data_IF_479145562651
#
_entry.id   IF_479145562651
#
_cell.length_a   1.000
_cell.length_b   1.000
_cell.length_c   1.000
_cell.angle_alpha   90.00
_cell.angle_beta   90.00
_cell.angle_gamma   90.00
#
_symmetry.space_group_name_H-M   'P 1'
#
loop_
_entity.id
_entity.type
_entity.pdbx_description
1 polymer ?
#
# COMPACT_ATOMS: atom_id res chain seq x y z
N UNK A 1 -25.10 -28.55 -13.29
CA UNK A 1 -24.13 -28.04 -14.39
C UNK A 1 -22.79 -27.77 -13.68
N UNK A 2 -21.82 -28.10 -13.78
CA UNK A 2 -20.54 -27.98 -12.92
C UNK A 2 -20.07 -26.03 -13.15
N UNK A 3 -20.46 -25.63 -12.13
CA UNK A 3 -19.58 -24.26 -12.53
C UNK A 3 -17.71 -23.97 -12.98
N UNK A 4 -17.76 -24.89 -13.90
CA UNK A 4 -16.16 -25.07 -14.41
C UNK A 4 -15.72 -24.23 -14.87
N UNK A 5 -14.62 -23.20 -14.17
CA UNK A 5 -13.48 -22.11 -14.24
C UNK A 5 -13.58 -21.10 -13.44
N UNK A 6 -13.98 -20.88 -12.05
CA UNK A 6 -14.08 -19.92 -10.96
C UNK A 6 -13.31 -20.17 -10.03
N UNK A 7 -12.35 -21.46 -9.52
CA UNK A 7 -11.63 -21.33 -8.31
C UNK A 7 -10.53 -20.65 -8.34
N UNK A 8 -10.15 -19.92 -7.49
CA UNK A 8 -9.20 -19.57 -7.26
C UNK A 8 -8.19 -19.19 -5.79
N UNK A 9 -7.16 -20.15 -6.06
CA UNK A 9 -5.75 -20.22 -4.79
C UNK A 9 -5.31 -19.57 -4.65
N UNK A 10 -5.11 -18.49 -3.92
CA UNK A 10 -4.85 -17.60 -3.08
C UNK A 10 -3.34 -18.19 -1.88
N UNK A 11 -2.22 -17.78 -3.06
CA UNK A 11 -0.87 -18.11 -2.37
C UNK A 11 -0.07 -17.52 -1.64
N UNK A 12 -0.01 -17.05 0.03
CA UNK A 12 0.01 -15.43 0.91
C UNK A 12 1.30 -15.16 1.38
N UNK A 13 2.07 -14.55 1.00
CA UNK A 13 3.11 -14.40 1.69
C UNK A 13 3.34 -13.91 3.48
N UNK A 14 2.13 -14.11 4.59
CA UNK A 14 1.54 -13.70 5.41
C UNK A 14 0.16 -14.51 5.92
N UNK A 15 -0.20 -14.91 6.95
CA UNK A 15 -1.22 -15.81 7.51
C UNK A 15 -2.00 -14.90 7.90
N UNK A 16 -3.63 -15.20 7.78
CA UNK A 16 -4.94 -14.78 8.74
C UNK A 16 -4.60 -13.96 9.68
N UNK A 17 -4.06 -15.00 11.05
CA UNK A 17 -4.10 -14.49 12.47
C UNK A 17 -2.95 -13.39 12.30
N UNK A 18 -1.78 -13.16 11.35
CA UNK A 18 -0.97 -12.57 11.87
C UNK A 18 -0.79 -11.14 10.30
N UNK A 19 -1.73 -10.98 9.32
CA UNK A 19 -1.47 -10.20 8.13
C UNK A 19 -0.46 -9.35 8.38
N UNK A 20 0.77 -9.00 7.30
CA UNK A 20 0.86 -8.13 6.78
C UNK A 20 -0.49 -6.83 5.44
N UNK A 21 0.41 -5.75 6.18
CA UNK A 21 -0.49 -5.07 5.09
C UNK A 21 -1.20 -5.15 4.13
N UNK A 22 -0.15 -5.51 3.47
CA UNK A 22 -0.78 -5.64 1.91
C UNK A 22 -0.98 -7.42 1.83
N UNK A 23 -1.14 -8.52 2.09
CA UNK A 23 -1.67 -9.61 2.40
C UNK A 23 -3.75 -9.08 2.96
N UNK A 24 -3.49 -8.34 3.88
CA UNK A 24 -4.25 -7.35 3.69
C UNK A 24 -5.48 -6.87 3.35
N UNK A 25 -4.53 -5.72 2.22
CA UNK A 25 -5.41 -5.14 1.30
C UNK A 25 -5.40 -5.63 0.14
N UNK A 26 -4.33 -6.46 -0.28
CA UNK A 26 -4.53 -6.84 -1.85
C UNK A 26 -5.38 -8.04 -1.52
N UNK A 27 -5.53 -8.92 -0.47
CA UNK A 27 -6.44 -10.36 -1.00
C UNK A 27 -7.41 -9.90 0.33
N UNK A 28 -7.58 -9.57 1.57
CA UNK A 28 -8.74 -10.41 2.14
C UNK A 28 -9.71 -9.06 2.26
N UNK A 29 -9.15 -7.92 1.95
CA UNK A 29 -10.41 -7.05 1.45
C UNK A 29 -11.18 -7.40 0.37
N UNK A 30 -10.72 -7.99 -1.01
CA UNK A 30 -11.27 -8.18 -2.01
C UNK A 30 -11.62 -9.02 -1.98
N UNK A 31 -11.33 -10.38 -1.02
CA UNK A 31 -12.16 -11.36 -1.50
C UNK A 31 -13.82 -12.01 -1.29
N UNK A 32 -14.49 -10.95 -0.89
CA UNK A 32 -15.93 -11.14 -0.45
C UNK A 32 -16.38 -10.36 -1.64
N UNK A 33 -16.12 -9.22 -2.38
CA UNK A 33 -16.45 -9.29 -3.92
C UNK A 33 -16.25 -9.74 -4.85
N UNK A 34 -14.99 -10.77 -4.69
CA UNK A 34 -14.63 -12.35 -5.84
C UNK A 34 -15.83 -13.22 -5.19
N UNK A 35 -16.67 -13.48 -4.30
CA UNK A 35 -17.25 -14.10 -4.01
C UNK A 35 -18.61 -13.88 -4.38
N UNK A 36 -19.25 -12.51 -4.11
CA UNK A 36 -19.68 -12.03 -4.64
C UNK A 36 -20.28 -11.82 -6.19
N UNK A 37 -18.97 -11.90 -6.92
CA UNK A 37 -18.92 -11.89 -8.60
C UNK A 37 -18.96 -13.62 -9.13
N UNK A 38 -19.42 -14.38 -8.23
CA UNK A 38 -19.34 -15.70 -7.96
C UNK A 38 -18.13 -16.41 -8.28
N UNK A 39 -16.94 -16.12 -7.67
CA UNK A 39 -15.70 -16.81 -7.50
C UNK A 39 -15.22 -17.95 -6.15
N UNK A 40 -15.00 -19.13 -6.64
CA UNK A 40 -14.74 -19.41 -5.02
C UNK A 40 -13.54 -19.46 -4.85
N UNK A 41 -12.84 -18.75 -4.25
CA UNK A 41 -11.77 -18.11 -3.73
C UNK A 41 -11.30 -18.48 -2.41
N UNK A 42 -10.23 -19.28 -2.13
CA UNK A 42 -9.74 -19.88 -1.04
C UNK A 42 -8.27 -19.65 -0.56
N UNK A 43 -7.77 -19.29 0.48
CA UNK A 43 -6.34 -19.42 0.87
C UNK A 43 -5.90 -20.54 0.77
N UNK A 44 -5.18 -20.84 -0.65
CA UNK A 44 -4.39 -22.28 -0.32
C UNK A 44 -2.99 -22.61 -0.25
N UNK A 45 -2.56 -21.08 0.33
CA UNK A 45 -1.16 -21.30 1.21
C UNK A 45 -0.81 -20.17 2.10
N UNK A 46 -0.70 -20.04 3.05
CA UNK A 46 0.02 -19.46 4.11
C UNK A 46 1.41 -19.72 5.06
N UNK A 47 2.64 -18.82 5.01
CA UNK A 47 3.04 -19.36 6.12
C UNK A 47 3.09 -19.21 7.27
N UNK A 48 3.24 -20.13 8.14
CA UNK A 48 3.25 -19.38 9.54
C UNK A 48 3.89 -18.96 10.37
N UNK A 49 5.00 -18.04 9.64
CA UNK A 49 5.23 -16.85 9.58
C UNK A 49 5.83 -15.92 8.62
N UNK A 50 5.23 -14.93 8.73
CA UNK A 50 5.42 -13.63 7.40
C UNK A 50 6.91 -13.89 6.54
N UNK A 51 7.05 -14.14 5.12
CA UNK A 51 8.13 -14.55 4.56
C UNK A 51 7.35 -14.35 3.02
N UNK A 52 8.33 -13.68 2.20
CA UNK A 52 8.04 -13.69 0.93
C UNK A 52 8.75 -14.90 0.20
N UNK A 53 9.36 -15.88 1.14
CA UNK A 53 10.13 -16.91 0.12
C UNK A 53 9.79 -18.07 0.97
N UNK A 54 8.66 -18.44 0.82
CA UNK A 54 8.23 -19.82 1.53
C UNK A 54 8.48 -21.03 1.17
N UNK A 55 8.81 -21.95 1.98
CA UNK A 55 8.63 -23.12 0.91
C UNK A 55 7.16 -23.91 1.11
N UNK A 56 7.05 -24.11 -0.75
CA UNK A 56 6.04 -24.16 -0.89
C UNK A 56 5.87 -25.62 -1.96
N UNK A 57 6.83 -26.85 -1.18
CA UNK A 57 6.71 -28.13 -1.83
C UNK A 57 5.60 -28.65 -1.99
N UNK A 58 5.52 -28.79 -3.32
CA UNK A 58 3.75 -30.10 -3.75
C UNK A 58 2.67 -28.78 -3.40
N UNK A 59 2.98 -27.65 -3.82
CA UNK A 59 1.75 -26.55 -3.84
C UNK A 59 0.82 -27.54 -5.25
N UNK A 60 2.00 -27.00 -6.42
CA UNK A 60 1.01 -27.16 -7.34
C UNK A 60 0.29 -28.55 -7.78
N UNK A 61 0.83 -29.71 -7.29
CA UNK A 61 -0.14 -30.52 -7.38
C UNK A 61 -1.57 -30.86 -6.33
N UNK A 62 -1.12 -29.93 -5.36
CA UNK A 62 -2.13 -29.90 -4.84
C UNK A 62 -3.65 -28.61 -5.05
N UNK A 63 -3.13 -27.73 -6.09
CA UNK A 63 -3.83 -26.97 -6.60
C UNK A 63 -4.48 -27.69 -7.90
N UNK A 64 -3.70 -28.60 -8.53
CA UNK A 64 -4.48 -28.94 -9.55
C UNK A 64 -5.58 -30.44 -8.95
N UNK A 65 -5.12 -30.66 -7.97
CA UNK A 65 -6.28 -31.84 -7.43
C UNK A 65 -7.45 -31.03 -6.79
N UNK A 66 -7.20 -29.44 -6.41
CA UNK A 66 -8.45 -29.06 -5.65
C UNK A 66 -9.17 -28.06 -7.07
N UNK A 67 -8.69 -28.68 -8.32
CA UNK A 67 -9.50 -27.58 -9.42
C UNK A 67 -9.14 -26.38 -9.72
N UNK A 68 -8.24 -25.63 -9.30
CA UNK A 68 -8.02 -24.39 -8.99
C UNK A 68 -7.66 -23.79 -10.56
N UNK A 69 -7.99 -23.04 -10.97
CA UNK A 69 -8.11 -22.89 -11.83
C UNK A 69 -7.25 -21.19 -12.49
N UNK A 70 -7.33 -20.10 -11.18
CA UNK A 70 -6.18 -19.46 -11.12
C UNK A 70 -5.12 -19.62 -9.89
N UNK A 71 -4.28 -19.67 -10.30
CA UNK A 71 -3.12 -19.19 -8.73
C UNK A 71 -2.46 -17.99 -8.59
N UNK A 72 -3.16 -17.57 -7.56
CA UNK A 72 -2.79 -15.59 -7.33
C UNK A 72 -1.39 -15.89 -6.33
N UNK A 73 -0.38 -15.50 -6.51
CA UNK A 73 1.05 -15.46 -5.72
C UNK A 73 1.16 -13.48 -5.22
N UNK A 74 0.42 -14.02 -4.05
CA UNK A 74 0.55 -12.53 -3.57
C UNK A 74 2.36 -12.32 -2.78
N UNK A 75 3.05 -11.65 -3.62
CA UNK A 75 4.62 -11.32 -3.19
C UNK A 75 5.31 -12.35 -2.89
N UNK A 76 5.18 -13.67 -2.92
CA UNK A 76 5.84 -14.80 -2.62
C UNK A 76 6.81 -15.20 -4.21
N UNK A 77 7.73 -15.47 -4.14
CA UNK A 77 8.50 -15.49 -4.96
C UNK A 77 10.15 -16.28 -4.73
N UNK A 78 11.12 -16.82 -5.41
CA UNK A 78 12.31 -17.60 -5.55
C UNK A 78 12.40 -18.57 -5.89
N UNK A 79 13.43 -19.21 -5.82
CA UNK A 79 13.51 -21.15 -6.71
C UNK A 79 12.52 -21.88 -6.58
N UNK A 80 11.74 -21.94 -5.23
CA UNK A 80 10.57 -23.35 -4.79
C UNK A 80 9.34 -22.37 -5.70
N UNK A 81 9.39 -20.88 -5.25
CA UNK A 81 7.95 -20.56 -5.60
C UNK A 81 7.46 -20.68 -7.40
N UNK A 82 9.07 -20.56 -8.37
CA UNK A 82 8.98 -20.74 -9.07
C UNK A 82 8.71 -22.23 -10.36
N UNK A 83 9.41 -23.43 -9.35
CA UNK A 83 9.27 -23.91 -9.84
C UNK A 83 7.93 -24.79 -9.46
N UNK A 84 7.18 -24.39 -8.64
CA UNK A 84 5.76 -24.78 -8.95
C UNK A 84 4.79 -23.95 -9.32
N UNK A 85 5.48 -22.69 -10.16
CA UNK A 85 4.27 -21.79 -11.05
C UNK A 85 4.76 -22.82 -12.49
N UNK A 86 6.00 -23.32 -12.48
CA UNK A 86 6.02 -23.56 -14.08
C UNK A 86 5.02 -25.12 -14.21
N UNK A 87 5.42 -25.70 -13.33
CA UNK A 87 4.22 -26.90 -13.01
C UNK A 87 2.79 -26.37 -13.01
N UNK A 88 2.47 -25.81 -12.71
CA UNK A 88 1.08 -25.07 -12.78
C UNK A 88 0.62 -24.65 -13.92
N UNK A 89 1.41 -24.14 -14.48
CA UNK A 89 1.55 -23.25 -16.17
C UNK A 89 1.34 -24.60 -17.39
N UNK A 90 2.22 -25.67 -16.91
CA UNK A 90 2.15 -26.84 -17.80
C UNK A 90 0.89 -27.55 -17.82
N UNK A 91 0.26 -27.77 -16.02
CA UNK A 91 -0.93 -28.12 -16.31
C UNK A 91 -2.64 -27.30 -16.58
N UNK A 92 -2.27 -26.58 -17.20
CA UNK A 92 -2.79 -25.64 -17.92
C UNK A 92 -3.63 -24.17 -16.87
N UNK A 93 -2.94 -24.68 -15.68
CA UNK A 93 -3.61 -23.35 -14.52
C UNK A 93 -2.69 -21.90 -14.88
N UNK A 94 -3.54 -21.00 -14.73
CA UNK A 94 -3.22 -19.53 -14.89
C UNK A 94 -2.68 -18.93 -13.66
N UNK A 95 -1.74 -18.54 -13.85
CA UNK A 95 -0.90 -17.85 -13.03
C UNK A 95 -0.71 -16.05 -12.57
N UNK A 96 -1.31 -15.72 -11.45
CA UNK A 96 -0.80 -14.19 -11.18
C UNK A 96 0.00 -13.83 -10.30
N UNK A 97 0.93 -12.61 -10.55
CA UNK A 97 1.52 -12.25 -9.55
C UNK A 97 1.11 -10.71 -8.83
N UNK A 98 1.06 -10.85 -7.61
CA UNK A 98 0.31 -9.86 -7.00
C UNK A 98 1.34 -9.05 -5.98
N UNK A 99 2.34 -7.54 -6.59
CA UNK A 99 3.64 -7.40 -5.61
C UNK A 99 3.37 -5.36 -5.21
N UNK A 100 3.29 -5.10 -4.47
CA UNK A 100 3.48 -3.56 -4.26
C UNK A 100 4.26 -3.05 -4.08
N UNK A 101 5.37 -3.20 -4.13
CA UNK A 101 6.34 -2.63 -3.27
C UNK A 101 8.05 -3.13 -4.72
N UNK A 102 8.15 -3.76 -5.49
CA UNK A 102 9.07 -4.54 -5.55
C UNK A 102 8.90 -4.44 -7.20
N UNK A 103 10.16 -4.51 -8.13
CA UNK A 103 10.70 -4.81 -9.58
C UNK A 103 11.12 -5.94 -9.42
N UNK A 104 10.02 -6.81 -9.93
CA UNK A 104 10.44 -8.31 -10.18
C UNK A 104 9.83 -8.85 -11.83
N UNK A 105 11.25 -8.50 -12.77
CA UNK A 105 10.89 -8.50 -14.29
C UNK A 105 10.83 -10.41 -14.63
N UNK A 106 11.73 -11.42 -13.02
CA UNK A 106 11.13 -12.66 -13.70
C UNK A 106 10.13 -12.96 -13.05
N UNK A 107 9.44 -13.12 -11.84
CA UNK A 107 8.28 -13.09 -11.61
C UNK A 107 6.72 -12.96 -12.68
N UNK A 108 6.77 -11.83 -13.49
CA UNK A 108 6.42 -10.68 -14.39
C UNK A 108 6.57 -11.85 -15.32
N UNK A 109 7.54 -12.38 -15.74
CA UNK A 109 8.07 -13.67 -16.74
C UNK A 109 7.22 -14.79 -17.01
N UNK A 110 7.61 -14.80 -15.92
CA UNK A 110 7.05 -16.22 -15.34
C UNK A 110 5.57 -16.88 -15.39
N UNK A 111 4.96 -15.37 -14.92
CA UNK A 111 2.98 -15.54 -14.58
C UNK A 111 2.57 -15.09 -16.06
N UNK A 112 1.16 -15.39 -15.70
CA UNK A 112 0.20 -15.08 -17.81
C UNK A 112 -0.19 -13.40 -16.54
N UNK A 113 -0.40 -13.07 -15.69
CA UNK A 113 -0.55 -11.60 -15.06
C UNK A 113 0.60 -11.55 -14.17
N UNK A 114 0.56 -9.86 -13.60
CA UNK A 114 1.12 -9.27 -12.64
C UNK A 114 -0.11 -8.26 -12.36
N UNK A 115 0.11 -8.02 -11.12
CA UNK A 115 -1.07 -6.87 -10.45
C UNK A 115 -0.02 -6.12 -9.69
N UNK A 116 -0.29 -5.15 -10.48
CA UNK A 116 0.56 -4.12 -8.94
C UNK A 116 -0.22 -2.84 -8.50
N UNK A 117 0.10 -2.03 -7.33
CA UNK A 117 -0.69 -0.65 -7.30
C UNK A 117 -0.79 0.65 -7.58
N UNK A 118 0.54 0.51 -8.49
CA UNK A 118 1.14 2.06 -9.69
C UNK A 118 1.47 2.10 -10.59
N UNK A 119 0.92 3.09 -11.75
CA UNK A 119 1.61 3.33 -12.46
C UNK A 119 2.98 3.61 -12.59
N UNK A 120 3.23 4.40 -11.88
CA UNK A 120 4.75 4.79 -11.46
C UNK A 120 5.72 3.07 -11.34
N UNK A 121 5.42 2.31 -10.67
CA UNK A 121 6.14 1.05 -10.22
C UNK A 121 6.38 0.01 -11.48
N UNK A 122 4.74 -0.02 -12.60
CA UNK A 122 5.00 -0.53 -13.60
C UNK A 122 5.21 -0.30 -14.73
N UNK A 123 6.02 1.47 -14.49
CA UNK A 123 6.56 1.73 -15.66
C UNK A 123 8.19 1.45 -15.20
N UNK A 124 8.45 0.94 -14.13
CA UNK A 124 10.37 0.72 -13.72
C UNK A 124 10.04 -0.72 -14.21
N UNK A 125 9.13 -1.49 -14.68
CA UNK A 125 9.55 -2.92 -15.10
C UNK A 125 10.07 -2.78 -16.41
N UNK A 126 10.69 -3.90 -17.64
CA UNK A 126 11.37 -3.44 -18.56
C UNK A 126 9.76 -3.31 -19.25
N UNK A 127 10.16 -2.46 -20.31
CA UNK A 127 9.16 -2.30 -21.24
C UNK A 127 8.46 -3.43 -21.97
N UNK A 128 9.10 -4.43 -22.31
CA UNK A 128 7.97 -5.88 -22.73
C UNK A 128 7.25 -6.52 -22.22
N UNK A 129 7.43 -5.96 -20.76
CA UNK A 129 6.78 -6.99 -19.94
C UNK A 129 5.55 -6.31 -19.08
N UNK A 130 5.24 -4.82 -19.40
CA UNK A 130 4.28 -3.96 -19.35
C UNK A 130 3.26 -4.44 -19.43
N UNK A 131 2.88 -4.94 -20.80
CA UNK A 131 1.89 -5.26 -21.23
C UNK A 131 1.03 -6.37 -20.31
N UNK A 132 1.52 -6.98 -19.97
CA UNK A 132 0.97 -7.89 -18.55
C UNK A 132 0.95 -7.69 -17.47
N UNK A 133 1.19 -6.24 -17.03
CA UNK A 133 0.88 -5.77 -16.06
C UNK A 133 -0.25 -5.00 -15.79
N UNK A 134 -1.20 -5.17 -14.72
CA UNK A 134 -2.44 -4.64 -14.59
C UNK A 134 -2.21 -3.92 -13.52
N UNK A 135 -2.61 -2.55 -13.01
CA UNK A 135 -2.62 -1.80 -12.27
C UNK A 135 -4.18 -1.76 -10.94
N UNK A 136 -3.78 -2.42 -9.87
CA UNK A 136 -5.07 -2.67 -9.27
C UNK A 136 -4.62 -1.93 -7.92
N UNK A 137 -5.17 -0.29 -7.72
CA UNK A 137 -5.13 0.02 -6.34
C UNK A 137 -4.97 -0.58 -4.71
N UNK A 138 -4.58 0.34 -4.19
CA UNK A 138 -4.63 -0.01 -2.82
C UNK A 138 -6.31 0.36 -2.14
N UNK A 139 -7.26 -0.32 -2.30
CA UNK A 139 -8.87 0.36 -1.81
C UNK A 139 -8.75 0.82 -0.57
N UNK A 140 -9.26 1.79 -0.24
CA UNK A 140 -9.86 2.61 0.29
C UNK A 140 -10.81 1.61 1.32
N UNK A 141 -9.76 1.85 2.83
CA UNK A 141 -10.74 0.95 3.77
C UNK A 141 -11.61 2.11 4.98
N UNK A 142 -12.39 1.70 4.89
CA UNK A 142 -13.56 2.34 6.17
C UNK A 142 -13.95 3.71 5.29
N UNK A 143 -14.39 3.44 4.48
CA UNK A 143 -14.70 5.16 3.54
C UNK A 143 -15.63 5.75 4.69
N UNK A 144 -16.70 5.41 5.34
CA UNK A 144 -17.41 5.83 6.08
C UNK A 144 -17.00 6.36 7.22
N UNK A 145 -15.77 6.54 7.61
CA UNK A 145 -14.75 7.69 8.20
C UNK A 145 -14.76 9.03 7.53
N UNK A 146 -14.96 9.82 8.70
CA UNK A 146 -15.23 11.39 8.38
C UNK A 146 -14.03 12.10 9.65
N UNK A 147 -13.64 13.25 9.04
CA UNK A 147 -12.93 14.30 10.07
C UNK A 147 -14.25 14.73 10.72
N UNK A 148 -14.38 15.09 11.83
CA UNK A 148 -15.51 15.39 12.40
C UNK A 148 -15.27 17.24 12.83
N UNK A 149 -16.43 17.18 12.45
CA UNK A 149 -17.33 18.79 12.82
C UNK A 149 -17.09 19.39 13.92
N UNK A 150 -17.35 19.04 14.83
CA UNK A 150 -18.08 18.87 16.02
C UNK A 150 -16.55 19.08 17.09
N UNK A 151 -15.26 18.85 16.52
CA UNK A 151 -13.92 19.56 17.28
C UNK A 151 -14.57 20.67 17.47
N UNK A 152 -14.34 21.19 18.65
CA UNK A 152 -14.56 22.47 19.47
C UNK A 152 -12.63 22.90 18.90
N UNK A 153 -13.23 24.20 18.45
CA UNK A 153 -11.69 25.18 18.68
C UNK A 153 -10.63 24.96 19.64
N UNK A 154 -10.27 23.75 20.09
CA UNK A 154 -9.54 24.11 21.10
C UNK A 154 -8.59 24.95 21.31
N UNK A 155 -6.86 25.12 21.52
CA UNK A 155 -5.93 25.83 21.92
C UNK A 155 -5.68 26.71 20.93
N UNK A 156 -6.78 26.93 19.52
CA UNK A 156 -6.48 27.24 18.70
C UNK A 156 -5.59 26.93 17.47
N UNK A 157 -4.41 25.70 18.01
CA UNK A 157 -4.17 25.17 17.08
C UNK A 157 -4.72 23.78 15.93
N UNK A 158 -4.04 24.40 14.69
CA UNK A 158 -4.34 23.41 13.45
C UNK A 158 -3.98 21.66 13.99
N UNK A 159 -4.65 20.52 14.02
CA UNK A 159 -4.87 19.46 14.27
C UNK A 159 -4.12 18.40 12.88
N UNK A 160 -2.82 17.82 13.12
CA UNK A 160 -2.03 17.53 11.79
C UNK A 160 -2.32 15.93 12.48
N UNK A 161 -2.26 15.08 11.30
CA UNK A 161 -2.09 13.64 11.84
C UNK A 161 -0.79 12.87 10.90
N UNK A 162 -0.30 12.38 11.04
CA UNK A 162 0.89 11.71 10.00
C UNK A 162 0.70 10.13 10.71
N UNK A 163 0.24 9.32 9.66
CA UNK A 163 0.49 7.81 9.84
C UNK A 163 1.70 7.09 8.85
N UNK A 164 2.25 6.49 9.77
CA UNK A 164 3.40 5.95 9.30
C UNK A 164 3.74 4.43 9.71
N UNK A 165 4.56 3.83 9.12
CA UNK A 165 4.95 2.43 9.27
C UNK A 165 6.25 2.30 10.38
N UNK A 166 6.85 3.62 10.20
CA UNK A 166 7.76 3.74 11.12
C UNK A 166 7.86 4.41 12.09
N UNK A 167 8.75 5.22 13.21
CA UNK A 167 9.04 5.83 14.72
C UNK A 167 9.99 6.76 14.22
N UNK A 168 9.54 7.76 13.32
CA UNK A 168 10.46 8.63 12.58
C UNK A 168 10.35 9.84 14.45
N UNK A 169 11.64 10.41 14.23
CA UNK A 169 12.17 11.25 15.46
C UNK A 169 11.81 12.42 15.12
N UNK A 170 12.25 12.58 14.06
CA UNK A 170 11.69 14.30 13.35
C UNK A 170 10.70 14.26 12.12
N UNK A 171 10.26 15.10 11.34
CA UNK A 171 9.09 14.81 10.40
C UNK A 171 10.10 15.41 9.13
N UNK A 172 10.37 14.51 8.14
CA UNK A 172 10.83 14.42 6.69
C UNK A 172 10.86 16.03 6.43
N UNK A 173 11.92 16.39 5.58
CA UNK A 173 11.63 17.81 5.22
C UNK A 173 11.24 18.93 6.10
N UNK A 174 9.97 18.99 6.44
CA UNK A 174 9.79 19.74 7.53
C UNK A 174 10.49 20.23 8.87
N UNK A 175 10.99 19.33 9.41
CA UNK A 175 12.04 19.15 10.69
C UNK A 175 11.05 19.54 11.95
N UNK A 176 11.01 20.33 12.60
CA UNK A 176 10.41 20.69 13.61
C UNK A 176 8.90 21.91 12.91
N UNK A 177 7.52 21.02 13.35
CA UNK A 177 6.64 21.87 13.33
C UNK A 177 6.49 23.46 13.49
N UNK A 178 5.86 23.82 13.24
CA UNK A 178 5.40 25.10 13.75
C UNK A 178 4.11 24.99 14.65
N UNK A 179 4.88 25.95 15.99
CA UNK A 179 4.35 26.38 17.46
C UNK A 179 2.87 26.18 17.05
N UNK A 180 2.02 26.74 16.03
CA UNK A 180 0.39 26.70 15.87
C UNK A 180 0.28 25.06 15.27
N UNK A 181 0.93 24.42 14.97
CA UNK A 181 0.44 23.08 14.38
C UNK A 181 0.72 21.49 15.43
N UNK A 182 -0.56 21.35 15.61
CA UNK A 182 -0.58 20.27 16.61
C UNK A 182 -0.46 18.77 15.99
N UNK A 183 0.66 18.19 15.85
CA UNK A 183 0.89 17.04 14.86
C UNK A 183 0.63 16.05 15.87
N UNK A 184 -0.13 15.18 15.66
CA UNK A 184 0.18 13.36 16.49
C UNK A 184 0.88 12.72 14.85
N UNK A 185 1.79 11.72 15.74
CA UNK A 185 2.66 10.98 14.65
C UNK A 185 1.99 9.48 15.13
N UNK A 186 1.33 8.80 14.49
CA UNK A 186 0.52 7.16 14.70
C UNK A 186 1.89 6.93 13.64
N UNK A 187 2.63 5.45 14.56
CA UNK A 187 3.81 4.71 13.93
C UNK A 187 4.02 3.80 14.98
N UNK A 188 5.13 2.80 14.82
CA UNK A 188 5.75 2.06 15.65
C UNK A 188 6.69 2.59 16.66
N UNK A 189 5.42 3.63 17.90
CA UNK A 189 5.66 3.86 19.22
C UNK A 189 5.06 2.90 20.01
N UNK A 190 5.67 2.88 21.56
CA UNK A 190 5.35 1.51 22.47
C UNK A 190 3.98 2.29 23.22
N UNK A 191 2.85 1.66 23.18
CA UNK A 191 1.80 2.40 24.47
C UNK A 191 1.64 2.97 25.42
N UNK A 192 2.92 2.57 25.83
CA UNK A 192 2.73 2.86 27.52
C UNK A 192 4.62 3.13 27.60
N UNK A 193 5.28 4.44 27.75
CA UNK A 193 6.85 4.64 27.71
C UNK A 193 6.50 4.48 30.09
N UNK A 194 7.83 4.02 30.40
CA UNK A 194 8.00 4.04 31.55
C UNK A 194 8.68 5.37 31.57
N UNK A 195 8.79 6.30 32.83
CA UNK A 195 9.92 7.31 32.61
C UNK A 195 11.49 6.94 32.47
N UNK A 196 11.71 5.81 32.60
CA UNK A 196 13.07 4.89 32.86
C UNK A 196 13.43 4.25 31.21
N UNK A 197 12.41 3.80 30.57
CA UNK A 197 12.35 3.77 29.08
C UNK A 197 12.42 5.15 28.46
N UNK A 198 11.63 5.90 28.52
CA UNK A 198 11.22 7.45 27.78
C UNK A 198 12.79 7.99 27.91
N UNK A 199 13.24 8.15 29.22
CA UNK A 199 15.03 8.67 29.22
C UNK A 199 16.09 7.72 28.75
N UNK A 200 15.68 6.11 28.93
CA UNK A 200 17.11 5.76 28.12
C UNK A 200 16.79 5.67 26.78
N UNK A 201 15.45 5.95 26.36
CA UNK A 201 15.33 5.88 24.87
C UNK A 201 15.58 7.79 24.49
N UNK A 202 15.63 8.31 25.08
CA UNK A 202 16.16 9.92 24.69
C UNK A 202 17.18 9.93 25.12
N UNK A 203 18.26 9.36 25.73
CA UNK A 203 19.74 9.42 25.53
C UNK A 203 20.38 8.12 24.60
N UNK A 204 19.91 7.34 24.63
CA UNK A 204 19.81 7.01 23.08
C UNK A 204 19.92 7.78 21.44
N UNK A 205 19.01 8.55 21.57
CA UNK A 205 18.52 9.29 20.66
C UNK A 205 19.88 10.38 20.29
N UNK A 206 20.06 11.05 21.80
CA UNK A 206 21.48 11.69 21.64
C UNK A 206 22.90 11.42 21.53
N UNK A 207 23.02 10.22 21.84
CA UNK A 207 24.49 9.33 21.81
C UNK A 207 24.25 9.17 19.81
N UNK A 208 23.47 8.88 19.14
CA UNK A 208 23.43 8.60 17.73
C UNK A 208 23.02 9.74 17.01
N UNK A 209 23.12 11.09 17.16
CA UNK A 209 22.63 12.01 16.77
C UNK A 209 24.42 12.70 16.31
N UNK A 210 23.79 13.17 15.12
CA UNK A 210 24.93 13.95 14.64
C UNK A 210 25.41 15.35 15.51
N UNK A 211 26.81 15.68 15.40
CA UNK A 211 26.94 16.34 16.67
C UNK A 211 25.84 17.75 16.59
N UNK A 212 25.48 17.87 15.20
CA UNK A 212 24.81 19.55 15.47
C UNK A 212 23.53 19.28 15.64
N UNK A 213 22.88 17.70 15.79
CA UNK A 213 21.30 17.72 15.75
C UNK A 213 21.00 17.37 17.74
N UNK A 214 22.29 16.67 18.43
CA UNK A 214 22.43 16.75 20.24
C UNK A 214 21.01 17.22 20.71
N UNK A 215 21.41 18.44 20.69
CA UNK A 215 20.50 19.36 21.73
C UNK A 215 19.06 19.38 21.29
N UNK A 216 18.53 19.31 19.59
CA UNK A 216 17.26 19.24 19.32
C UNK A 216 16.71 17.85 19.84
N UNK A 217 17.49 16.37 19.79
CA UNK A 217 17.27 14.72 20.13
C UNK A 217 17.16 15.08 22.18
N UNK A 218 17.63 15.89 22.44
CA UNK A 218 17.45 16.46 23.77
C UNK A 218 15.98 16.91 24.50
N UNK A 219 15.98 17.47 23.25
CA UNK A 219 14.27 18.28 23.36
C UNK A 219 13.48 17.29 22.81
N UNK A 220 13.43 16.05 23.25
CA UNK A 220 12.31 15.39 22.69
C UNK A 220 11.29 15.68 21.29
N UNK A 221 10.56 14.42 21.21
CA UNK A 221 9.40 15.10 19.94
C UNK A 221 9.30 16.37 19.88
N UNK A 222 8.39 17.20 18.89
CA UNK A 222 7.91 18.59 18.58
C UNK A 222 6.81 17.61 18.68
N UNK A 223 5.99 16.90 18.49
CA UNK A 223 4.91 16.18 17.96
C UNK A 223 4.47 15.24 18.96
N UNK A 224 3.02 14.83 19.13
CA UNK A 224 2.41 13.70 20.09
C UNK A 224 3.16 12.47 19.11
N UNK A 225 3.63 11.59 19.86
CA UNK A 225 3.73 10.20 19.76
C UNK A 225 2.56 9.02 19.90
N UNK A 226 2.40 8.62 19.42
CA UNK A 226 1.28 6.98 19.13
C UNK A 226 1.47 5.81 18.60
N UNK A 227 1.69 5.06 19.62
CA UNK A 227 1.26 3.50 18.77
C UNK A 227 0.61 3.37 17.96
N UNK A 228 0.74 2.63 16.94
CA UNK A 228 -0.79 2.56 15.34
C UNK A 228 -1.36 1.21 15.98
N UNK A 229 -2.78 1.22 15.89
CA UNK A 229 -3.63 0.27 16.22
C UNK A 229 -4.48 0.49 15.54
N UNK A 230 -5.31 -0.83 14.69
CA UNK A 230 -5.79 -1.11 13.56
C UNK A 230 -6.97 -0.23 13.53
N UNK A 231 -7.74 -0.10 14.57
CA UNK A 231 -9.11 0.57 14.60
C UNK A 231 -8.90 2.20 15.05
N UNK A 232 -7.80 2.52 15.94
CA UNK A 232 -7.53 3.48 16.49
C UNK A 232 -7.30 4.91 15.44
N UNK A 233 -6.91 4.32 14.40
CA UNK A 233 -5.66 5.15 13.55
C UNK A 233 -6.90 5.73 12.76
N UNK A 234 -8.58 5.48 13.00
CA UNK A 234 -9.46 5.81 11.80
C UNK A 234 -10.14 6.84 13.28
N UNK A 235 -10.15 6.74 14.45
CA UNK A 235 -10.14 7.85 15.38
C UNK A 235 -9.71 8.66 15.60
N UNK A 236 -8.37 8.31 15.21
CA UNK A 236 -7.28 9.28 14.87
C UNK A 236 -7.07 10.45 14.00
N UNK A 237 -7.26 9.61 12.45
CA UNK A 237 -7.72 10.45 11.23
C UNK A 237 -8.94 11.50 11.76
N UNK A 238 -10.40 10.70 11.95
CA UNK A 238 -11.28 11.58 12.65
C UNK A 238 -11.08 12.96 13.65
N UNK A 239 -9.77 12.70 13.75
CA UNK A 239 -9.55 13.37 15.03
C UNK A 239 -8.99 14.93 14.91
N UNK A 240 -8.52 14.60 13.55
CA UNK A 240 -7.45 15.70 12.43
C UNK A 240 -8.16 16.30 11.99
N UNK A 241 -7.63 17.49 11.33
CA UNK A 241 -8.18 18.32 10.67
C UNK A 241 -7.19 18.90 9.09
N UNK A 242 -6.34 17.97 9.06
CA UNK A 242 -5.60 18.05 7.59
C UNK A 242 -4.47 16.28 8.18
N UNK A 243 -4.13 16.58 7.23
CA UNK A 243 -3.31 14.80 6.73
C UNK A 243 -1.90 15.64 6.09
N UNK A 244 -0.69 14.68 6.94
CA UNK A 244 0.19 15.41 6.15
C UNK A 244 1.58 14.08 6.24
N UNK A 245 2.11 14.13 4.66
CA UNK A 245 2.78 13.11 4.29
C UNK A 245 4.40 13.12 3.75
N UNK A 246 4.89 13.40 4.78
CA UNK A 246 6.29 13.48 4.84
C UNK A 246 6.96 12.66 4.98
N UNK A 247 8.08 12.60 3.01
CA UNK A 247 8.61 11.29 3.09
C UNK A 247 9.81 11.80 3.11
N UNK A 248 11.37 11.09 3.34
CA UNK A 248 12.35 11.52 3.51
C UNK A 248 12.94 10.82 1.70
N UNK A 249 13.24 11.67 1.28
CA UNK A 249 13.48 11.79 -0.13
C UNK A 249 15.16 11.65 -0.48
N UNK A 250 15.80 11.46 0.58
CA UNK A 250 17.25 11.24 0.63
C UNK A 250 17.44 9.72 -0.86
N UNK A 251 18.74 9.49 -1.36
CA UNK A 251 19.14 8.90 -2.20
C UNK A 251 18.83 7.15 -1.46
N UNK A 252 17.96 6.29 -1.96
CA UNK A 252 17.88 4.99 -0.87
C UNK A 252 17.37 4.04 -2.04
N UNK A 253 18.54 3.56 -2.69
CA UNK A 253 18.17 2.73 -4.13
C UNK A 253 17.78 1.23 -3.83
N UNK A 254 16.54 0.85 -4.34
CA UNK A 254 15.76 -0.23 -4.79
C UNK A 254 17.42 -1.30 -5.10
N UNK A 255 17.48 -2.57 -4.42
CA UNK A 255 18.73 -3.45 -4.97
C UNK A 255 18.72 -3.42 -6.31
N UNK A 256 20.03 -3.44 -6.79
CA UNK A 256 20.16 -3.42 -8.38
C UNK A 256 19.48 -2.14 -9.24
N UNK A 257 18.55 -1.30 -8.66
CA UNK A 257 18.36 -0.42 -9.24
C UNK A 257 18.33 0.89 -9.05
N UNK A 258 18.33 1.85 -9.97
CA UNK A 258 18.44 3.59 -9.70
C UNK A 258 17.50 4.27 -9.16
N UNK A 259 16.32 3.59 -9.03
CA UNK A 259 14.48 4.74 -8.50
C UNK A 259 14.86 4.02 -6.79
N UNK A 260 14.77 4.51 -6.25
CA UNK A 260 14.93 5.02 -4.53
C UNK A 260 13.39 4.30 -3.58
N UNK A 261 13.41 3.20 -2.99
CA UNK A 261 12.14 3.11 -2.49
C UNK A 261 11.34 3.93 -2.07
N UNK A 262 11.33 5.88 -1.74
CA UNK A 262 10.12 6.54 -1.84
C UNK A 262 9.34 6.73 -3.50
N UNK A 263 10.22 6.25 -4.06
CA UNK A 263 9.51 6.86 -5.76
C UNK A 263 8.79 5.77 -5.79
N UNK A 264 8.49 4.45 -5.41
CA UNK A 264 7.67 3.13 -5.83
C UNK A 264 6.88 3.13 -4.31
N UNK A 265 6.29 4.37 -3.52
CA UNK A 265 5.19 3.80 -2.70
C UNK A 265 4.53 4.30 -3.36
N UNK A 266 3.07 3.35 -2.58
CA UNK A 266 1.86 3.41 -2.83
C UNK A 266 0.83 4.85 -2.07
N UNK A 267 -0.30 5.13 -3.39
CA UNK A 267 -1.27 6.20 -2.83
C UNK A 267 -2.32 5.88 -1.25
N UNK A 268 -1.71 4.53 -0.76
CA UNK A 268 -2.64 4.14 0.44
C UNK A 268 -2.78 4.99 1.54
N UNK A 269 -1.36 5.72 1.67
CA UNK A 269 -1.81 6.82 3.08
C UNK A 269 -1.98 8.06 2.21
N UNK A 270 -2.37 8.70 0.47
CA UNK A 270 -2.90 9.82 0.88
C UNK A 270 -4.20 10.11 0.54
N UNK A 271 -4.98 8.55 -0.36
CA UNK A 271 -6.31 8.02 -0.58
C UNK A 271 -6.85 7.82 0.84
N UNK A 272 -6.18 7.08 1.58
CA UNK A 272 -6.92 7.20 3.11
C UNK A 272 -6.93 8.53 4.06
N UNK A 273 -6.39 9.19 3.89
CA UNK A 273 -6.36 10.67 4.51
C UNK A 273 -7.42 11.65 3.44
N UNK A 274 -7.37 11.43 1.77
CA UNK A 274 -8.57 12.36 1.46
C UNK A 274 -9.70 11.47 1.30
N UNK A 275 -9.77 10.56 1.75
CA UNK A 275 -11.21 9.52 1.68
C UNK A 275 -11.49 10.17 3.40
N UNK A 276 -10.86 10.43 4.50
CA UNK A 276 -11.18 10.65 5.66
C UNK A 276 -12.00 12.01 5.84
N UNK A 277 -12.05 13.13 4.51
CA UNK A 277 -12.08 14.58 4.42
C UNK A 277 -10.88 15.89 4.81
N UNK A 278 -9.76 14.78 4.73
CA UNK A 278 -8.75 16.05 5.34
C UNK A 278 -7.87 16.45 4.42
N UNK A 279 -7.98 17.85 4.28
CA UNK A 279 -6.73 18.45 3.29
C UNK A 279 -5.85 18.05 3.82
N UNK A 280 -4.69 17.77 2.44
CA UNK A 280 -3.39 16.95 2.68
C UNK A 280 -2.61 17.41 1.80
N UNK A 281 -1.26 17.86 2.85
CA UNK A 281 0.13 17.82 2.08
C UNK A 281 0.94 16.41 2.05
N UNK A 282 1.69 16.56 0.73
CA UNK A 282 2.89 15.56 1.04
C UNK A 282 3.93 15.82 0.41
N UNK A 283 4.87 15.02 0.09
CA UNK A 283 6.10 15.36 -0.35
C UNK A 283 5.69 14.66 -1.79
N UNK A 284 6.17 14.77 -2.60
CA UNK A 284 6.41 14.72 -4.13
C UNK A 284 6.68 13.16 -4.43
N UNK A 285 5.88 12.10 -3.65
CA UNK A 285 5.94 10.75 -3.99
C UNK A 285 5.41 10.78 -5.94
N UNK A 286 5.68 10.01 -6.89
CA UNK A 286 5.17 10.13 -8.07
C UNK A 286 3.92 9.52 -7.89
N UNK A 287 3.59 8.47 -7.23
CA UNK A 287 1.80 8.00 -7.06
C UNK A 287 1.11 9.31 -6.91
N UNK A 288 1.29 9.79 -5.85
CA UNK A 288 1.10 11.03 -5.61
C UNK A 288 0.91 12.37 -6.76
N UNK A 289 1.28 12.52 -7.19
CA UNK A 289 1.41 13.53 -8.34
C UNK A 289 0.25 14.05 -9.84
N UNK A 290 -0.20 12.68 -10.02
CA UNK A 290 -1.38 12.76 -10.39
C UNK A 290 -2.95 12.43 -9.97
N UNK A 291 -3.17 12.43 -8.95
CA UNK A 291 -4.04 12.19 -7.44
C UNK A 291 -4.21 14.10 -7.04
N UNK A 292 -2.98 14.28 -6.83
CA UNK A 292 -3.36 15.66 -6.16
C UNK A 292 -3.32 16.93 -7.32
N UNK A 293 -4.40 18.18 -7.40
CA UNK A 293 -4.45 19.24 -7.85
C UNK A 293 -3.96 20.09 -7.00
N UNK A 294 -3.17 20.87 -6.96
CA UNK A 294 -2.21 22.26 -6.70
C UNK A 294 -3.34 22.80 -5.91
N UNK A 295 -3.51 22.95 -4.58
CA UNK A 295 -4.75 23.56 -3.96
C UNK A 295 -6.02 23.33 -4.02
N UNK A 296 -6.49 22.77 -4.69
CA UNK A 296 -7.40 22.58 -5.23
C UNK A 296 -8.14 21.18 -3.99
N UNK A 297 -7.86 20.30 -4.25
CA UNK A 297 -7.78 18.74 -3.21
C UNK A 297 -6.36 18.42 -2.59
N UNK A 298 -5.61 19.19 -2.81
CA UNK A 298 -4.25 18.62 -1.57
C UNK A 298 -3.38 19.45 -2.56
N UNK A 299 -2.09 19.09 -1.36
CA UNK A 299 -0.50 19.83 -1.88
C UNK A 299 0.22 19.12 -1.78
N UNK A 300 1.32 19.40 -2.80
CA UNK A 300 2.32 18.42 -3.14
C UNK A 300 3.83 19.51 -2.89
N UNK A 301 4.34 18.95 -1.86
CA UNK A 301 5.18 20.09 -1.41
C UNK A 301 6.78 19.85 -1.66
N UNK A 302 7.54 20.28 -2.27
CA UNK A 302 9.05 19.24 -2.34
C UNK A 302 10.11 20.30 -1.45
N UNK A 303 9.61 21.56 -0.92
CA UNK A 303 11.42 21.79 0.02
C UNK A 303 10.33 22.33 1.04
N UNK A 304 11.19 22.20 2.19
CA UNK A 304 10.45 22.47 3.50
C UNK A 304 10.00 24.40 3.36
N UNK A 305 10.31 25.13 2.40
CA UNK A 305 8.87 26.41 2.08
C UNK A 305 7.87 26.33 1.51
N UNK A 306 7.92 24.92 0.92
CA UNK A 306 6.69 24.65 -0.11
C UNK A 306 5.79 24.31 0.82
N UNK A 307 6.43 23.53 2.29
CA UNK A 307 5.60 22.66 3.14
C UNK A 307 4.88 23.84 3.98
N UNK A 308 6.01 25.05 4.64
CA UNK A 308 5.52 26.07 5.11
C UNK A 308 4.36 26.77 4.59
N UNK A 309 4.27 27.02 3.10
CA UNK A 309 3.28 27.99 2.55
C UNK A 309 2.38 27.24 2.21
N UNK A 310 2.34 25.50 2.41
CA UNK A 310 0.87 24.85 1.97
C UNK A 310 -0.02 24.87 3.75
N UNK A 311 0.97 24.62 4.78
CA UNK A 311 0.84 24.72 6.10
C UNK A 311 -0.44 25.81 6.31
N UNK A 312 0.33 27.13 6.08
CA UNK A 312 -0.05 28.36 6.23
C UNK A 312 -1.47 28.69 5.16
N UNK A 313 -1.65 28.21 3.94
CA UNK A 313 -2.86 28.20 3.50
C UNK A 313 -3.76 27.70 3.88
N UNK A 314 -3.67 26.24 4.70
CA UNK A 314 -4.73 25.18 5.32
C UNK A 314 -4.73 25.99 6.82
N UNK A 315 -4.37 26.68 7.38
CA UNK A 315 -5.03 27.67 8.44
C UNK A 315 -5.78 28.36 8.74
N UNK A 316 -6.39 28.90 6.80
CA UNK A 316 -8.12 29.27 6.40
C UNK A 316 -8.85 28.49 7.07
N UNK A 317 -9.64 27.98 7.83
CA UNK A 317 -11.04 26.90 7.56
C UNK A 317 -11.34 26.64 6.47
N UNK A 318 -12.35 27.82 6.21
CA UNK A 318 -12.84 27.93 4.87
C UNK A 318 -12.14 27.22 3.51
N UNK A 319 -10.95 27.62 3.40
CA UNK A 319 -9.66 26.99 2.14
C UNK A 319 -10.04 25.30 2.64
N UNK A 320 -9.26 25.28 4.16
CA UNK A 320 -9.11 23.51 4.49
C UNK A 320 -10.17 22.67 4.87
N UNK A 321 -11.50 23.77 4.59
CA UNK A 321 -12.53 22.81 4.22
C UNK A 321 -13.02 22.28 3.04
N UNK A 322 -12.71 23.36 2.02
CA UNK A 322 -13.21 22.98 0.78
C UNK A 322 -12.03 21.70 -0.09
N UNK A 323 -11.07 22.10 0.13
CA UNK A 323 -9.58 21.01 0.25
C UNK A 323 -10.15 19.46 0.41
N UNK A 324 -10.58 19.80 2.09
CA UNK A 324 -10.53 18.28 2.31
C UNK A 324 -11.92 17.76 2.07
N UNK A 325 -13.44 18.43 1.42
CA UNK A 325 -14.28 18.12 0.90
C UNK A 325 -13.77 17.50 -0.79
N UNK A 326 -12.83 18.12 -1.13
CA UNK A 326 -12.71 18.14 -2.96
C UNK A 326 -11.95 17.07 -2.83
N UNK A 327 -10.39 17.35 -1.97
CA UNK A 327 -9.82 15.36 -1.46
C UNK A 327 -10.87 14.27 -1.47
N UNK A 328 -11.99 14.35 -0.59
CA UNK A 328 -12.62 13.08 -0.58
C UNK A 328 -13.75 12.81 -1.70
N UNK A 329 -14.30 13.77 -2.69
CA UNK A 329 -14.84 13.36 -3.82
C UNK A 329 -13.76 13.28 -4.68
N UNK A 330 -12.69 13.32 -5.03
CA UNK A 330 -11.81 12.71 -5.68
C UNK A 330 -11.35 11.28 -5.87
N UNK A 331 -11.45 10.70 -5.03
CA UNK A 331 -10.72 9.02 -4.28
C UNK A 331 -11.95 8.44 -4.29
N UNK A 332 -12.99 8.94 -3.51
CA UNK A 332 -14.03 7.67 -3.08
C UNK A 332 -13.84 7.14 -3.74
N UNK A 333 -14.53 7.15 -5.22
CA UNK A 333 -15.24 6.02 -5.84
C UNK A 333 -14.06 5.56 -7.12
N UNK A 334 -12.85 5.75 -7.11
CA UNK A 334 -11.88 5.83 -8.31
C UNK A 334 -10.68 4.76 -7.22
N UNK A 335 -11.00 4.78 -6.09
CA UNK A 335 -10.00 4.22 -5.27
C UNK A 335 -10.63 2.84 -4.16
N UNK A 336 -12.35 2.81 -4.06
CA UNK A 336 -12.52 1.93 -3.51
C UNK A 336 -12.36 0.86 -3.76
N UNK A 337 -12.21 -0.06 -2.52
CA UNK A 337 -12.27 -1.77 -2.60
C UNK A 337 -13.32 -2.26 -3.76
N UNK A 338 -14.29 -1.69 -4.19
CA UNK A 338 -15.78 -2.30 -5.27
C UNK A 338 -15.27 -1.87 -6.64
N UNK A 339 -14.58 -0.83 -6.89
CA UNK A 339 -13.50 -0.60 -7.64
C UNK A 339 -12.34 -1.42 -7.82
N UNK A 340 -11.43 -1.54 -6.73
CA UNK A 340 -10.54 -2.65 -7.09
C UNK A 340 -10.68 -3.70 -7.15
N UNK A 341 -11.29 -4.61 -6.74
CA UNK A 341 -12.54 -5.56 -7.00
C UNK A 341 -12.77 -6.21 -8.05
N UNK A 342 -13.46 -4.85 -8.93
CA UNK A 342 -13.70 -4.93 -10.37
C UNK A 342 -12.70 -4.76 -11.11
N UNK A 343 -11.59 -4.36 -11.10
CA UNK A 343 -10.58 -4.77 -12.14
C UNK A 343 -9.68 -5.80 -11.55
N UNK A 344 -9.64 -6.26 -10.50
CA UNK A 344 -9.51 -7.16 -10.27
C UNK A 344 -9.69 -8.56 -11.01
N UNK A 345 -11.26 -8.66 -11.00
CA UNK A 345 -11.95 -9.70 -11.24
C UNK A 345 -11.64 -9.46 -12.89
N UNK A 346 -11.33 -8.16 -13.38
CA UNK A 346 -11.33 -8.14 -15.13
C UNK A 346 -10.15 -8.42 -15.25
N UNK A 347 -9.19 -8.73 -14.66
CA UNK A 347 -7.46 -9.44 -14.79
C UNK A 347 -7.95 -11.06 -15.12
N UNK A 348 -8.79 -11.56 -14.06
CA UNK A 348 -8.96 -12.48 -13.71
C UNK A 348 -9.85 -13.51 -14.48
N UNK A 349 -10.67 -12.42 -14.90
CA UNK A 349 -11.82 -12.87 -16.51
C UNK A 349 -11.16 -13.05 -17.89
N UNK A 350 -10.05 -11.86 -18.00
CA UNK A 350 -8.92 -11.89 -18.87
C UNK A 350 -8.40 -12.89 -19.75
N UNK A 351 -7.94 -13.65 -18.35
CA UNK A 351 -6.94 -15.07 -18.21
C UNK A 351 -7.82 -16.07 -18.54
N UNK A 352 -9.07 -15.78 -18.64
CA UNK A 352 -9.89 -17.37 -19.13
C UNK A 352 -10.27 -16.64 -20.49
N UNK A 353 -10.54 -15.71 -21.18
CA UNK A 353 -11.07 -15.50 -22.04
C UNK A 353 -9.93 -16.06 -23.34
N UNK A 354 -8.51 -16.20 -22.82
CA UNK A 354 -7.37 -16.52 -24.12
C UNK A 354 -7.29 -18.12 -24.05
N UNK A 355 -8.23 -18.84 -23.71
CA UNK A 355 -8.02 -20.21 -24.13
C UNK A 355 -7.29 -20.42 -25.25
N UNK A 356 -5.84 -20.78 -25.55
CA UNK A 356 -4.96 -21.12 -26.49
C UNK A 356 -6.08 -22.94 -27.04
N UNK A 357 -6.07 -22.88 -28.58
CA UNK A 357 -6.38 -24.28 -28.53
C UNK A 357 -5.09 -24.97 -28.67
N UNK A 358 -5.57 -26.50 -27.80
CA UNK A 358 -4.78 -27.37 -27.98
C UNK A 358 -4.18 -27.75 -29.09
N UNK A 359 -2.88 -27.19 -29.15
CA UNK A 359 -1.80 -27.52 -30.65
C UNK A 359 -2.34 -29.18 -30.60
N UNK A 360 -3.01 -29.45 -31.66
CA UNK A 360 -2.73 -31.10 -32.38
C UNK A 360 -1.71 -31.74 -32.46
N UNK A 361 -1.81 -32.85 -31.37
CA UNK A 361 -0.82 -34.33 -31.96
C UNK A 361 -1.33 -34.62 -33.36
N UNK A 362 -1.19 -34.24 -34.39
CA UNK A 362 -1.40 -34.85 -35.40
C UNK A 362 -0.74 -35.13 -36.21
N UNK A 363 0.31 -36.23 -35.86
CA UNK A 363 0.74 -37.48 -36.54
C UNK A 363 1.05 -36.90 -38.20
N UNK A 364 1.80 -37.32 -38.63
CA UNK A 364 2.35 -38.11 -39.78
C UNK A 364 1.67 -38.85 -40.83
N UNK A 365 1.12 -38.51 -41.99
CA UNK A 365 1.05 -39.35 -43.16
C UNK A 365 0.89 -38.89 -44.34
N UNK A 366 2.53 -38.85 -44.76
CA UNK A 366 2.50 -38.45 -46.14
C UNK A 366 2.11 -39.97 -47.42
N UNK A 367 1.93 -39.91 -48.48
CA UNK A 367 2.30 -40.96 -49.23
C UNK A 367 3.18 -39.80 -49.94
#
# INVERSE_FOLDING_TARGET
MSASGRRIGFVLCSDASAPLPSTRISVFNVLPALRAAGYEAQIAFAPPQPTERPDVSGLAARLIADGIDIAYFQKVHGPGVRAEIETLRQAGVRTVYGVCDRIDDDMVRLTDATVIVTDYLKQQHAPELQARIHVVHDGIEHPEVRRREDIAAGDGRLRAILVTSGSPETVPVLGRPPRWLALTVVGQYPERETPLQALRARLRRVRHAPPGERLERLRGYAFTARAWQPQRVYEDLAGAEIGIIPVDMRPDPLPGRQVSYWQVKSENRLTLKMAAGLAVVASPVPSYLDIIEQGVNGYIAHSRADWLAALDALRDPQHRQSVGAAARASVLQRYSIDEQARRLIAVFDGLRGTAQPAGDTALLRMP
#
